data_IF_971719460271
#
_entry.id   IF_971719460271
#
_cell.length_a   1.000
_cell.length_b   1.000
_cell.length_c   1.000
_cell.angle_alpha   90.00
_cell.angle_beta   90.00
_cell.angle_gamma   90.00
#
_symmetry.space_group_name_H-M   'P 1'
#
loop_
_entity.id
_entity.type
_entity.pdbx_description
1 polymer ?
#
# COMPACT_ATOMS: atom_id res chain seq x y z
N UNK A 1 -8.67 10.71 12.26
CA UNK A 1 -8.03 10.17 12.19
C UNK A 1 -7.89 8.95 13.28
N UNK A 2 -7.98 9.56 14.39
CA UNK A 2 -8.26 8.50 15.87
C UNK A 2 -8.53 7.23 15.38
N UNK A 3 -9.89 7.97 15.36
CA UNK A 3 -10.81 6.50 15.22
C UNK A 3 -10.71 5.39 14.21
N UNK A 4 -10.07 5.89 12.91
CA UNK A 4 -9.70 5.09 11.80
C UNK A 4 -8.88 4.11 12.68
N UNK A 5 -7.13 4.70 13.15
CA UNK A 5 -6.33 4.34 13.59
C UNK A 5 -6.73 2.85 15.13
N UNK A 6 -7.49 3.45 15.74
CA UNK A 6 -8.47 2.70 16.72
C UNK A 6 -9.12 1.30 16.20
N UNK A 7 -9.94 1.65 15.02
CA UNK A 7 -10.85 0.57 14.03
C UNK A 7 -9.04 -0.49 13.68
N UNK A 8 -8.42 -0.13 12.97
CA UNK A 8 -7.16 -0.45 12.53
C UNK A 8 -6.71 -1.58 13.37
N UNK A 9 -5.99 -1.32 14.66
CA UNK A 9 -5.51 -1.87 15.70
C UNK A 9 -6.84 -2.49 16.77
N UNK A 10 -8.14 -2.59 16.81
CA UNK A 10 -8.93 -3.61 17.02
C UNK A 10 -9.05 -4.40 16.23
N UNK A 11 -9.19 -3.96 14.91
CA UNK A 11 -9.55 -5.14 13.55
C UNK A 11 -8.26 -6.30 13.07
N UNK A 12 -6.89 -5.49 14.19
CA UNK A 12 -5.54 -6.20 13.48
C UNK A 12 -5.86 -7.31 14.95
N UNK A 13 -6.30 -6.97 16.33
CA UNK A 13 -6.50 -7.65 17.34
C UNK A 13 -7.70 -8.86 17.34
N UNK A 14 -8.71 -8.68 16.65
CA UNK A 14 -9.69 -9.10 17.01
C UNK A 14 -9.66 -10.39 15.65
N UNK A 15 -8.72 -10.18 14.80
CA UNK A 15 -9.08 -10.93 13.34
C UNK A 15 -8.03 -11.64 13.46
N UNK A 16 -6.95 -11.45 14.44
CA UNK A 16 -5.45 -12.36 14.34
C UNK A 16 -6.24 -14.34 14.25
N UNK A 17 -5.46 -14.89 13.40
CA UNK A 17 -5.19 -16.19 13.24
C UNK A 17 -6.59 -16.18 12.15
N UNK A 18 -7.30 -15.16 11.61
CA UNK A 18 -8.36 -15.29 10.46
C UNK A 18 -8.23 -14.42 9.09
N UNK A 19 -7.92 -12.96 9.77
CA UNK A 19 -7.43 -12.50 8.32
C UNK A 19 -5.92 -12.10 8.75
N UNK A 20 -5.26 -12.49 7.80
CA UNK A 20 -3.77 -12.38 7.93
C UNK A 20 -3.20 -11.05 7.59
N UNK A 21 -3.82 -10.10 6.58
CA UNK A 21 -3.87 -8.81 5.93
C UNK A 21 -4.81 -7.33 6.19
N UNK A 22 -4.87 -6.62 6.70
CA UNK A 22 -5.32 -5.15 6.87
C UNK A 22 -4.71 -4.32 6.03
N UNK A 23 -5.71 -3.89 4.97
CA UNK A 23 -5.61 -2.96 4.34
C UNK A 23 -5.44 -1.69 4.50
N UNK A 24 -4.96 -0.64 4.41
CA UNK A 24 -5.11 0.71 4.37
C UNK A 24 -5.44 2.14 2.99
N UNK A 25 -6.24 2.65 2.89
CA UNK A 25 -6.05 3.74 1.22
C UNK A 25 -5.43 4.86 1.42
N UNK A 26 -4.13 4.61 0.81
CA UNK A 26 -3.38 5.98 0.23
C UNK A 26 -4.18 7.17 -0.27
N UNK A 27 -5.05 6.56 -1.19
CA UNK A 27 -5.76 7.63 -2.23
C UNK A 27 -6.75 8.28 -0.93
N UNK A 28 -7.27 7.55 -0.13
CA UNK A 28 -8.22 7.98 0.45
C UNK A 28 -8.15 9.52 2.12
N UNK A 29 -6.43 8.68 2.80
CA UNK A 29 -6.08 8.92 3.74
C UNK A 29 -4.79 9.81 3.58
N UNK A 30 -4.19 10.12 2.30
CA UNK A 30 -3.13 10.85 1.99
C UNK A 30 -2.15 9.75 2.74
N UNK A 31 -0.39 10.50 2.45
CA UNK A 31 0.31 10.10 2.74
C UNK A 31 0.77 10.06 4.66
N UNK A 32 0.58 10.81 5.68
CA UNK A 32 0.25 11.14 6.83
C UNK A 32 -0.70 10.01 7.34
N UNK A 33 -1.96 9.91 7.22
CA UNK A 33 -2.93 8.85 7.48
C UNK A 33 -2.89 7.51 7.22
N UNK A 34 -1.87 7.25 5.63
CA UNK A 34 -1.48 6.01 5.65
C UNK A 34 -0.77 5.95 6.53
N UNK A 35 0.33 6.47 7.04
CA UNK A 35 1.65 5.98 7.70
C UNK A 35 1.06 5.72 9.09
N UNK A 36 -0.20 6.83 9.58
CA UNK A 36 -1.06 6.10 10.97
C UNK A 36 -1.70 4.76 10.97
N UNK A 37 -2.26 4.31 9.76
CA UNK A 37 -2.77 3.49 10.06
C UNK A 37 -1.74 1.71 9.78
N UNK A 38 -0.88 1.94 9.13
CA UNK A 38 0.47 1.08 9.30
C UNK A 38 0.84 1.03 10.86
N UNK A 39 1.42 2.17 11.22
CA UNK A 39 1.62 2.48 12.92
C UNK A 39 0.07 1.98 14.07
N UNK A 40 -0.84 1.70 13.47
CA UNK A 40 -2.37 1.43 13.94
C UNK A 40 -2.74 0.01 13.75
N UNK A 41 -1.55 -1.13 12.97
CA UNK A 41 -2.48 -2.47 12.63
C UNK A 41 -2.36 -2.63 11.21
N UNK A 42 -2.41 -2.11 10.63
CA UNK A 42 -2.12 -2.37 9.09
C UNK A 42 -1.24 -2.60 8.25
N UNK A 43 -0.97 -3.36 7.41
CA UNK A 43 0.12 -3.79 6.74
C UNK A 43 0.24 -3.89 5.51
N UNK A 44 -1.01 -3.20 4.94
CA UNK A 44 -1.22 -3.13 3.28
C UNK A 44 -1.31 -2.17 3.11
N UNK A 45 -0.45 -1.65 2.06
CA UNK A 45 -0.60 0.11 1.52
C UNK A 45 -1.51 0.43 0.41
N UNK A 46 -2.03 -1.02 -0.41
CA UNK A 46 -2.71 -1.09 -1.42
C UNK A 46 -1.20 -1.02 -2.54
N UNK A 47 -2.12 -0.41 -3.56
CA UNK A 47 -0.99 -0.62 -4.89
C UNK A 47 -1.05 0.94 -5.76
N UNK A 48 -0.28 0.90 -6.33
CA UNK A 48 -0.17 1.78 -7.65
C UNK A 48 -1.74 2.07 -8.18
N UNK A 49 -1.94 3.23 -8.41
CA UNK A 49 -2.68 3.63 -9.20
C UNK A 49 -2.62 4.37 -11.00
N UNK A 50 -3.25 4.13 -11.60
CA UNK A 50 -3.30 4.48 -13.12
C UNK A 50 -4.44 6.08 -12.77
N UNK A 51 -3.93 6.72 -13.38
CA UNK A 51 -5.27 8.08 -13.57
C UNK A 51 -6.34 7.11 -13.97
N UNK A 52 -7.46 7.25 -12.87
CA UNK A 52 -8.62 6.76 -13.12
C UNK A 52 -9.42 8.28 -12.96
N UNK A 53 -10.55 8.25 -14.25
CA UNK A 53 -11.07 9.80 -14.42
C UNK A 53 -11.88 9.36 -13.17
N UNK A 54 -12.41 8.08 -13.07
CA UNK A 54 -13.59 7.99 -11.06
C UNK A 54 -12.60 8.40 -10.15
N UNK A 55 -11.50 8.85 -10.06
CA UNK A 55 -11.41 9.27 -8.16
C UNK A 55 -11.43 10.58 -8.69
N UNK A 56 -10.84 11.15 -9.55
CA UNK A 56 -11.05 12.80 -9.92
C UNK A 56 -12.27 13.05 -9.59
N UNK A 57 -13.20 12.21 -10.54
CA UNK A 57 -14.97 13.20 -10.47
C UNK A 57 -15.49 12.57 -9.01
N UNK A 58 -14.72 11.63 -8.33
CA UNK A 58 -15.14 11.49 -6.59
C UNK A 58 -14.59 12.25 -6.08
N UNK A 59 -14.08 13.17 -6.39
CA UNK A 59 -12.92 14.27 -5.11
C UNK A 59 -12.63 13.82 -4.49
N UNK A 60 -11.46 12.81 -4.66
CA UNK A 60 -9.82 12.27 -4.46
C UNK A 60 -9.26 13.69 -3.95
N UNK A 61 -9.27 14.18 -3.10
CA UNK A 61 -7.88 15.28 -2.78
C UNK A 61 -6.70 15.23 -2.70
N UNK A 62 -6.07 13.78 -2.50
CA UNK A 62 -4.62 13.34 -2.25
C UNK A 62 -4.28 12.44 -3.46
N UNK A 63 -4.51 13.02 -4.43
CA UNK A 63 -3.94 12.45 -5.72
C UNK A 63 -4.42 11.11 -6.37
N UNK A 64 -3.99 10.45 -7.29
CA UNK A 64 -5.02 9.94 -8.03
C UNK A 64 -3.94 8.95 -8.69
N UNK A 65 -2.44 9.39 -8.66
CA UNK A 65 -1.11 8.37 -8.70
C UNK A 65 -0.50 8.49 -7.43
N UNK A 66 0.45 7.24 -7.11
CA UNK A 66 1.34 7.13 -6.64
C UNK A 66 2.41 6.29 -7.47
N UNK A 67 3.56 6.68 -7.34
CA UNK A 67 4.71 5.86 -7.86
C UNK A 67 5.09 4.46 -6.83
N UNK A 68 6.30 3.17 -7.87
CA UNK A 68 6.82 2.77 -6.55
C UNK A 68 7.79 3.68 -5.53
N UNK A 69 8.03 4.32 -5.73
CA UNK A 69 9.70 5.25 -4.94
C UNK A 69 8.42 5.94 -4.09
N UNK A 70 7.56 6.54 -4.77
CA UNK A 70 6.59 7.41 -3.50
C UNK A 70 5.92 6.70 -2.34
N UNK A 71 5.54 4.87 -3.09
CA UNK A 71 4.79 3.75 -1.70
C UNK A 71 5.97 3.60 -0.81
N UNK A 72 7.15 3.48 -1.11
CA UNK A 72 8.27 2.97 -1.01
C UNK A 72 8.52 4.16 -0.06
N UNK A 73 8.71 5.18 -0.16
CA UNK A 73 9.17 6.12 0.81
C UNK A 73 8.10 6.73 2.17
N UNK A 74 6.99 6.44 1.26
CA UNK A 74 5.97 6.29 2.30
C UNK A 74 5.98 5.59 3.71
N UNK A 75 6.42 4.68 3.12
CA UNK A 75 7.18 3.02 4.59
C UNK A 75 7.71 3.61 4.98
N UNK A 76 8.97 3.73 4.43
CA UNK A 76 10.28 4.36 4.71
C UNK A 76 10.41 5.44 5.73
N UNK A 77 9.59 6.19 5.43
CA UNK A 77 9.60 7.81 6.48
C UNK A 77 8.99 7.45 8.09
N UNK A 78 8.29 6.20 7.87
CA UNK A 78 7.85 5.07 9.52
C UNK A 78 8.94 4.16 9.86
N UNK A 79 9.85 4.28 9.06
CA UNK A 79 11.13 3.43 9.44
C UNK A 79 10.43 1.35 9.10
N UNK A 80 9.49 1.37 8.06
CA UNK A 80 9.01 0.58 7.74
C UNK A 80 9.45 0.21 6.22
N UNK A 81 10.33 -0.65 5.68
CA UNK A 81 10.45 -1.31 4.36
C UNK A 81 9.57 -1.97 3.25
N UNK A 82 9.18 -1.41 2.54
CA UNK A 82 8.00 -1.65 1.15
C UNK A 82 8.61 -3.15 0.82
N UNK A 83 7.45 -3.96 -0.11
CA UNK A 83 7.62 -5.48 -0.61
C UNK A 83 6.46 -5.91 -1.09
N UNK A 84 6.88 -6.11 -2.20
CA UNK A 84 5.99 -6.39 -3.62
C UNK A 84 5.02 -7.29 -3.24
N UNK A 85 4.06 -7.57 -3.22
CA UNK A 85 3.04 -8.76 -3.46
C UNK A 85 1.85 -9.05 -4.47
N UNK A 86 1.61 -10.38 -4.97
CA UNK A 86 1.03 -10.63 -5.37
C UNK A 86 -0.28 -10.79 -5.21
N UNK A 87 -1.57 -10.44 -5.64
CA UNK A 87 -3.14 -10.79 -5.32
C UNK A 87 -3.29 -11.43 -4.12
N UNK A 88 -2.49 -12.93 -3.98
CA UNK A 88 -2.70 -13.78 -2.74
C UNK A 88 -1.57 -13.68 -1.76
N UNK A 89 -0.92 -12.61 -1.58
CA UNK A 89 0.09 -12.16 -0.70
C UNK A 89 1.15 -13.06 -0.88
N UNK A 90 1.98 -13.82 -2.09
CA UNK A 90 2.97 -14.50 -2.32
C UNK A 90 3.75 -12.96 -2.84
N UNK A 91 5.17 -14.20 -3.11
CA UNK A 91 6.03 -13.17 -3.79
C UNK A 91 5.28 -12.82 -5.54
N UNK A 92 6.14 -12.05 -6.24
CA UNK A 92 5.64 -11.56 -7.34
C UNK A 92 6.86 -12.54 -8.18
N UNK A 93 6.89 -13.03 -9.58
CA UNK A 93 7.75 -13.38 -10.51
C UNK A 93 9.05 -12.52 -10.06
N UNK A 94 9.96 -12.71 -10.92
CA UNK A 94 11.44 -12.18 -10.28
C UNK A 94 11.39 -10.64 -11.49
N UNK A 95 11.19 -11.16 -12.44
CA UNK A 95 10.37 -10.21 -13.87
C UNK A 95 9.37 -9.21 -13.15
N UNK A 96 8.63 -9.23 -12.32
CA UNK A 96 7.55 -8.31 -12.35
C UNK A 96 8.01 -7.20 -11.32
N UNK A 97 9.15 -7.83 -10.54
CA UNK A 97 9.83 -6.99 -9.67
C UNK A 97 10.71 -6.36 -10.15
N UNK A 98 11.33 -6.76 -11.26
CA UNK A 98 12.33 -5.90 -12.71
C UNK A 98 12.05 -4.95 -13.01
N UNK A 99 10.81 -5.39 -13.80
CA UNK A 99 9.65 -4.27 -14.32
C UNK A 99 9.47 -2.90 -13.21
N UNK A 100 8.77 -3.47 -12.31
CA UNK A 100 8.59 -2.62 -11.83
C UNK A 100 9.52 -1.73 -10.63
N UNK A 101 10.81 -2.29 -10.85
CA UNK A 101 12.05 -1.73 -10.24
C UNK A 101 12.03 -0.31 -11.53
N UNK A 102 12.56 -1.00 -12.73
CA UNK A 102 13.24 0.00 -13.78
C UNK A 102 11.76 1.19 -14.07
N UNK A 103 10.42 0.77 -13.53
CA UNK A 103 9.24 2.04 -13.58
C UNK A 103 9.31 2.22 -12.32
N UNK A 104 9.86 2.43 -10.98
CA UNK A 104 9.95 3.19 -9.97
C UNK A 104 9.75 4.17 -9.76
N UNK A 105 9.74 5.00 -10.51
CA UNK A 105 10.03 6.58 -10.56
C UNK A 105 8.80 7.15 -11.25
N UNK A 106 8.57 6.06 -12.29
CA UNK A 106 7.62 6.59 -13.32
C UNK A 106 6.17 6.00 -12.95
N UNK A 107 5.46 6.85 -13.11
CA UNK A 107 3.48 7.04 -12.70
C UNK A 107 3.18 5.17 -13.51
N UNK A 108 2.64 4.41 -12.98
CA UNK A 108 1.88 3.11 -13.64
C UNK A 108 0.94 3.27 -14.97
N UNK A 109 0.80 4.53 -14.77
CA UNK A 109 -0.74 4.94 -15.39
C UNK A 109 0.04 4.92 -16.82
N UNK A 110 1.31 4.65 -17.13
CA UNK A 110 1.46 3.94 -18.99
C UNK A 110 1.23 2.70 -18.82
N UNK A 111 1.23 1.71 -17.98
CA UNK A 111 1.85 0.53 -18.12
C UNK A 111 1.00 -0.61 -18.15
N UNK A 112 -0.66 0.31 -17.81
CA UNK A 112 -1.83 -1.25 -17.29
C UNK A 112 -1.65 -1.76 -16.32
N UNK A 113 -1.04 -2.00 -15.62
CA UNK A 113 -1.15 -2.76 -14.38
C UNK A 113 -0.53 -2.19 -12.83
N UNK A 114 -0.68 -2.73 -12.13
CA UNK A 114 -1.04 -2.42 -10.81
C UNK A 114 -0.28 -2.75 -9.46
N UNK A 115 0.27 -2.62 -8.82
CA UNK A 115 1.75 -3.29 -7.63
C UNK A 115 1.19 -2.87 -6.38
N UNK A 116 0.91 -3.84 -5.81
CA UNK A 116 0.68 -4.09 -4.52
C UNK A 116 1.62 -4.15 -3.59
N UNK A 117 1.91 -3.42 -1.89
CA UNK A 117 3.06 -3.84 -1.56
C UNK A 117 2.52 -3.60 0.01
N UNK A 118 3.44 -4.36 0.92
CA UNK A 118 3.58 -5.15 2.37
C UNK A 118 4.62 -4.43 3.02
N UNK A 119 4.57 -4.31 3.68
CA UNK A 119 6.21 -3.78 4.79
C UNK A 119 6.80 -5.62 5.17
N UNK A 120 8.19 -5.13 4.90
CA UNK A 120 9.20 -6.18 4.51
C UNK A 120 8.80 -7.26 5.56
N UNK A 121 8.80 -6.65 6.93
CA UNK A 121 8.81 -7.35 8.57
C UNK A 121 7.34 -8.24 8.05
N UNK A 122 6.19 -7.85 8.06
CA UNK A 122 5.20 -8.84 7.62
C UNK A 122 5.26 -9.88 6.29
N UNK A 123 6.18 -9.86 5.72
CA UNK A 123 6.81 -11.16 4.80
C UNK A 123 7.44 -11.92 5.51
N UNK A 124 8.84 -11.88 6.57
CA UNK A 124 9.32 -12.61 7.20
C UNK A 124 8.73 -13.21 7.94
N UNK A 125 7.45 -13.09 9.00
CA UNK A 125 6.90 -13.34 10.18
C UNK A 125 6.10 -14.71 9.92
N UNK A 126 5.97 -15.45 8.62
CA UNK A 126 5.33 -16.72 8.10
C UNK A 126 6.60 -17.85 7.51
#
# INVERSE_FOLDING_TARGET
AQENRAVHAVARLMLHGRIDHIQTSWVKLGTEGTQLMLQGGADDVGGTLMEETISRMAGADNGSEKTVDELEQLTSAIGREAYQRTTTYGEPSAERRAVARENAATGYASTGKSLKLLPLDVVNSR
#
